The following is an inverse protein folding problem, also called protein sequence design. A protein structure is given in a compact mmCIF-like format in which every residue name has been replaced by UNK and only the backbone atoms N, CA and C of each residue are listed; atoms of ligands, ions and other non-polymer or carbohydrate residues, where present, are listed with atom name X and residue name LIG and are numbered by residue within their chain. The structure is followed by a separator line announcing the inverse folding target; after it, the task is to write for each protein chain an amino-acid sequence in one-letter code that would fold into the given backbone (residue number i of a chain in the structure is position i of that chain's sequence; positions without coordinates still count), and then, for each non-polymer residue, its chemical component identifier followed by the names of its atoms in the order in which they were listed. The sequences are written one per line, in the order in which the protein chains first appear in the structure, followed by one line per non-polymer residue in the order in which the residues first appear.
data_IF_441130193609
#
_entry.id   IF_441130193609
#
_cell.length_a   1.000
_cell.length_b   1.000
_cell.length_c   1.000
_cell.angle_alpha   90.00
_cell.angle_beta   90.00
_cell.angle_gamma   90.00
#
_symmetry.space_group_name_H-M   'P 1'
#
loop_
_entity.id
_entity.type
_entity.pdbx_description
1 polymer ?
#
# COMPACT_ATOMS: atom_id res chain seq x y z
N UNK A 1 -9.20 -45.69 3.01
CA UNK A 1 -8.92 -45.13 1.52
C UNK A 1 -10.17 -45.05 1.85
N UNK A 2 -10.70 -43.91 1.16
CA UNK A 2 -10.54 -42.85 0.58
C UNK A 2 -10.55 -41.45 1.11
N UNK A 3 -9.46 -40.29 1.12
CA UNK A 3 -9.41 -38.91 1.29
C UNK A 3 -11.08 -38.18 0.35
N UNK A 4 -11.72 -37.83 1.10
CA UNK A 4 -12.29 -35.99 0.38
C UNK A 4 -11.42 -34.89 1.44
N UNK A 5 -10.92 -34.54 0.45
CA UNK A 5 -10.16 -33.08 0.77
C UNK A 5 -11.20 -31.90 0.12
N UNK A 6 -11.36 -31.37 0.67
CA UNK A 6 -11.93 -30.16 1.00
C UNK A 6 -10.94 -28.81 0.49
N UNK A 7 -11.39 -28.85 -0.66
CA UNK A 7 -10.45 -27.92 -1.68
C UNK A 7 -11.46 -26.52 -1.04
N UNK A 8 -10.44 -26.05 -0.35
CA UNK A 8 -10.68 -24.34 -0.07
C UNK A 8 -9.49 -23.73 -0.86
N UNK A 9 -10.37 -23.56 -1.87
CA UNK A 9 -9.93 -22.64 -3.51
C UNK A 9 -9.96 -21.62 -3.02
N UNK A 10 -9.14 -20.67 -1.75
CA UNK A 10 -9.81 -19.26 -1.22
C UNK A 10 -8.61 -18.58 -2.03
N UNK A 11 -8.95 -18.36 -4.35
CA UNK A 11 -8.76 -16.85 -4.63
C UNK A 11 -9.09 -15.43 -4.17
N UNK A 12 -7.47 -14.95 -2.81
CA UNK A 12 -8.23 -13.91 -2.80
C UNK A 12 -7.85 -12.51 -3.75
N UNK A 13 -8.11 -11.66 -4.05
CA UNK A 13 -8.29 -10.65 -4.83
C UNK A 13 -7.97 -9.78 -4.59
N UNK A 14 -6.85 -9.38 -3.85
CA UNK A 14 -6.16 -8.20 -2.56
C UNK A 14 -5.19 -7.44 -3.43
N UNK A 15 -4.97 -8.05 -4.55
CA UNK A 15 -3.70 -7.15 -5.32
C UNK A 15 -3.99 -6.37 -5.98
N UNK A 16 -4.47 -5.22 -6.07
CA UNK A 16 -5.08 -3.74 -6.59
C UNK A 16 -4.85 -3.64 -7.53
N UNK A 17 -5.11 -3.15 -8.84
CA UNK A 17 -3.96 -2.58 -9.97
C UNK A 17 -3.57 -1.19 -10.06
N UNK A 18 -2.54 -0.76 -9.47
CA UNK A 18 -2.34 0.87 -9.50
C UNK A 18 -3.23 1.88 -10.36
N UNK A 19 -2.86 0.86 -11.62
CA UNK A 19 -3.74 1.87 -12.56
C UNK A 19 -5.06 2.01 -12.61
N UNK A 20 -5.85 0.83 -12.65
CA UNK A 20 -7.23 0.95 -13.30
C UNK A 20 -7.93 0.64 -11.63
N UNK A 21 -7.70 0.38 -10.47
CA UNK A 21 -7.52 -0.28 -9.08
C UNK A 21 -8.88 -1.73 -9.38
N UNK A 22 -8.89 -1.97 -10.03
CA UNK A 22 -9.48 -3.66 -9.76
C UNK A 22 -8.39 -4.44 -9.46
N UNK A 23 -9.14 -5.25 -8.39
CA UNK A 23 -8.45 -6.38 -7.50
C UNK A 23 -8.29 -7.45 -8.60
N UNK A 24 -6.92 -8.54 -8.54
CA UNK A 24 -6.32 -9.44 -9.32
C UNK A 24 -6.13 -10.53 -8.15
N UNK A 25 -5.75 -11.70 -8.60
CA UNK A 25 -5.24 -12.56 -7.53
C UNK A 25 -3.74 -12.54 -7.11
N UNK A 26 -3.33 -12.88 -6.13
CA UNK A 26 -1.96 -12.37 -5.22
C UNK A 26 -1.17 -12.68 -5.72
N UNK A 27 -1.15 -13.62 -7.07
CA UNK A 27 0.28 -14.41 -7.94
C UNK A 27 0.10 -13.88 -9.01
N UNK A 28 -0.81 -12.86 -9.22
CA UNK A 28 -0.98 -12.28 -10.88
C UNK A 28 -0.23 -11.09 -11.33
N UNK A 29 0.71 -11.33 -12.20
CA UNK A 29 2.06 -10.84 -12.76
C UNK A 29 1.62 -9.59 -13.31
N UNK A 30 0.15 -9.69 -14.19
CA UNK A 30 -0.65 -8.72 -14.71
C UNK A 30 -1.76 -8.22 -14.20
N UNK A 31 -2.39 -7.34 -14.41
CA UNK A 31 -3.71 -7.21 -14.34
C UNK A 31 -4.79 -7.64 -15.47
N UNK A 32 -5.62 -8.05 -14.93
CA UNK A 32 -6.48 -8.89 -15.70
C UNK A 32 -7.56 -7.79 -16.76
N UNK A 33 -7.72 -6.42 -16.46
CA UNK A 33 -8.36 -5.07 -16.99
C UNK A 33 -7.74 -4.65 -17.94
N UNK A 34 -6.49 -4.14 -17.47
CA UNK A 34 -5.62 -2.90 -18.14
C UNK A 34 -4.25 -3.65 -18.55
N UNK A 35 -3.79 -4.85 -18.44
CA UNK A 35 -2.41 -5.61 -18.73
C UNK A 35 -1.86 -4.70 -17.99
N UNK A 36 -1.72 -4.29 -17.10
CA UNK A 36 -0.47 -3.27 -16.35
C UNK A 36 -0.10 -4.13 -15.89
N UNK A 37 1.69 -4.45 -16.09
CA UNK A 37 2.45 -5.42 -15.20
C UNK A 37 2.70 -4.86 -13.60
N UNK A 38 1.82 -5.61 -12.78
CA UNK A 38 1.77 -5.71 -11.28
C UNK A 38 2.82 -6.24 -10.67
N UNK A 39 3.90 -7.09 -10.81
CA UNK A 39 5.59 -7.50 -10.79
C UNK A 39 5.77 -6.93 -9.51
N UNK A 40 6.31 -5.33 -10.00
CA UNK A 40 6.67 -4.37 -9.11
C UNK A 40 5.96 -3.85 -7.69
N UNK A 41 4.83 -3.95 -7.91
CA UNK A 41 3.39 -3.80 -6.75
C UNK A 41 3.18 -4.45 -5.80
N UNK A 42 4.06 -4.02 -4.96
CA UNK A 42 4.10 -5.27 -3.70
C UNK A 42 2.77 -4.67 -2.91
N UNK A 43 2.55 -3.59 -2.76
CA UNK A 43 0.99 -2.98 -2.02
C UNK A 43 0.13 -2.12 -2.79
N UNK A 44 -0.73 -1.57 -2.99
CA UNK A 44 -1.42 -0.52 -3.35
C UNK A 44 -2.61 -0.70 -2.97
N UNK A 45 -3.30 0.78 -2.05
CA UNK A 45 -4.77 1.09 -1.77
C UNK A 45 -4.97 2.28 -2.26
N UNK A 46 -6.20 2.57 -1.99
CA UNK A 46 -6.94 3.98 -2.36
C UNK A 46 -7.30 4.02 -1.07
N UNK A 47 -6.94 5.61 -0.60
CA UNK A 47 -7.93 6.54 0.16
C UNK A 47 -7.98 7.72 0.26
N UNK A 48 -8.98 8.30 1.04
CA UNK A 48 -10.20 9.77 0.79
C UNK A 48 -8.67 10.97 0.12
N UNK A 49 -7.55 10.73 0.16
CA UNK A 49 -7.04 12.36 -0.28
C UNK A 49 -6.01 11.36 -1.06
N UNK A 50 -5.36 10.84 -1.55
CA UNK A 50 -4.26 9.88 -2.10
C UNK A 50 -4.23 8.69 -2.22
N UNK A 51 -3.84 7.73 -2.81
CA UNK A 51 -3.82 6.30 -3.25
C UNK A 51 -2.35 6.52 -3.16
N UNK A 52 -1.83 5.20 -1.96
CA UNK A 52 -0.52 4.75 -2.21
C UNK A 52 -0.33 3.21 -2.86
N UNK A 53 1.03 3.42 -3.36
CA UNK A 53 1.69 2.40 -4.15
C UNK A 53 3.44 2.18 -2.97
N UNK A 54 3.48 0.90 -2.86
CA UNK A 54 4.93 0.20 -2.52
C UNK A 54 5.37 -0.44 -3.25
N UNK A 55 6.51 -0.09 -3.80
CA UNK A 55 7.01 -0.92 -4.68
C UNK A 55 8.65 -1.45 -4.10
N UNK A 56 9.17 -2.21 -4.57
CA UNK A 56 10.51 -2.81 -3.88
C UNK A 56 11.10 -1.75 -3.53
N UNK A 57 11.27 -0.37 -4.32
CA UNK A 57 12.13 1.09 -4.33
C UNK A 57 11.48 1.83 -3.81
N UNK A 58 10.14 1.89 -4.06
CA UNK A 58 9.12 3.05 -4.10
C UNK A 58 8.09 3.59 -3.40
N UNK A 59 7.87 4.34 -2.41
CA UNK A 59 6.49 4.60 -1.58
C UNK A 59 6.34 5.95 -2.55
N UNK A 60 5.22 5.57 -3.12
CA UNK A 60 4.60 6.76 -4.16
C UNK A 60 2.84 6.72 -3.68
N UNK A 61 3.03 8.55 -3.59
CA UNK A 61 1.43 8.96 -3.73
C UNK A 61 1.09 9.39 -4.50
N UNK A 62 -0.07 9.21 -4.48
CA UNK A 62 -1.27 9.86 -6.25
C UNK A 62 -2.06 10.93 -5.39
N UNK A 63 -1.91 11.93 -5.28
CA UNK A 63 -2.49 13.30 -5.11
C UNK A 63 -3.78 12.98 -5.68
N UNK A 64 -5.28 12.98 -5.28
CA UNK A 64 -6.38 12.65 -5.48
C UNK A 64 -6.67 14.31 -5.76
N UNK A 65 -7.42 15.03 -6.64
CA UNK A 65 -8.23 16.00 -6.53
C UNK A 65 -9.16 16.56 -5.75
N UNK A 66 -9.57 17.63 -5.70
CA UNK A 66 -10.75 18.12 -4.66
C UNK A 66 -11.28 17.56 -4.13
N UNK A 67 -12.21 16.92 -5.09
CA UNK A 67 -13.51 15.70 -4.89
C UNK A 67 -12.97 14.46 -4.70
N UNK A 68 -11.94 14.33 -4.37
CA UNK A 68 -11.25 12.96 -4.02
C UNK A 68 -11.51 11.85 -4.88
N UNK A 69 -12.32 11.84 -6.15
CA UNK A 69 -13.16 11.13 -6.86
C UNK A 69 -11.91 10.66 -8.21
N UNK A 70 -11.03 11.57 -8.12
CA UNK A 70 -9.65 11.03 -9.60
C UNK A 70 -8.65 11.57 -8.76
N UNK A 71 -7.56 11.17 -9.47
CA UNK A 71 -5.95 11.58 -8.89
C UNK A 71 -5.99 12.67 -10.01
N UNK A 72 -5.01 13.38 -9.53
CA UNK A 72 -4.30 14.63 -10.35
C UNK A 72 -3.26 14.61 -11.45
N UNK A 73 -2.67 13.72 -11.56
CA UNK A 73 -1.98 13.00 -12.11
C UNK A 73 -0.24 13.42 -11.70
N UNK A 74 -0.71 14.49 -10.67
CA UNK A 74 0.41 15.02 -9.90
C UNK A 74 0.93 13.48 -8.45
N UNK A 75 2.52 13.20 -8.97
CA UNK A 75 2.94 12.17 -7.57
C UNK A 75 3.88 12.52 -7.08
N UNK A 76 4.39 12.29 -5.96
CA UNK A 76 5.14 12.22 -5.13
C UNK A 76 6.21 10.73 -4.67
N UNK A 77 7.59 10.73 -4.86
CA UNK A 77 7.94 9.68 -4.93
C UNK A 77 9.01 9.98 -3.69
N UNK A 78 9.69 8.72 -2.89
CA UNK A 78 9.89 8.49 -1.87
C UNK A 78 10.54 7.04 -1.94
N UNK A 79 11.99 7.23 -2.19
CA UNK A 79 12.93 6.13 -2.00
C UNK A 79 13.03 5.63 -0.97
N UNK A 80 12.84 4.25 -0.47
CA UNK A 80 11.92 3.64 0.54
C UNK A 80 13.77 3.55 1.01
N UNK A 81 14.82 3.16 0.79
CA UNK A 81 16.28 3.47 1.09
C UNK A 81 16.52 4.70 1.86
N UNK A 82 15.92 5.78 1.31
CA UNK A 82 16.15 7.07 2.14
C UNK A 82 15.36 7.72 2.84
N UNK A 83 13.95 6.82 3.76
CA UNK A 83 12.85 7.02 4.37
C UNK A 83 13.63 6.92 5.80
N UNK A 84 13.55 7.42 6.73
CA UNK A 84 13.70 7.56 8.24
C UNK A 84 12.93 7.63 9.26
N UNK A 85 13.49 7.31 10.69
CA UNK A 85 12.07 7.98 11.55
C UNK A 85 10.50 7.36 11.22
N UNK A 86 10.24 6.13 10.90
CA UNK A 86 8.91 5.86 10.41
C UNK A 86 8.22 5.36 11.68
N UNK A 87 7.12 5.98 11.77
CA UNK A 87 6.29 6.30 12.68
C UNK A 87 4.45 5.82 12.83
N UNK A 88 4.24 4.73 13.24
CA UNK A 88 2.73 4.43 13.29
C UNK A 88 2.19 4.49 14.33
N UNK A 89 1.59 5.76 14.35
CA UNK A 89 0.81 6.69 15.47
C UNK A 89 -0.73 5.55 16.00
N UNK A 90 -1.05 5.90 17.12
CA UNK A 90 -2.04 5.67 18.12
C UNK A 90 -2.50 6.36 18.82
N UNK A 91 -3.95 6.43 19.27
CA UNK A 91 -5.07 5.83 18.68
C UNK A 91 -5.52 6.73 17.43
N UNK A 92 -4.96 7.88 16.57
CA UNK A 92 -5.29 8.02 14.93
C UNK A 92 -3.81 7.47 14.24
N UNK A 93 -4.82 6.85 13.31
CA UNK A 93 -3.96 6.19 12.36
C UNK A 93 -3.21 6.83 11.29
N UNK A 94 -2.28 7.15 11.71
CA UNK A 94 -1.27 8.31 11.28
C UNK A 94 0.15 7.35 10.85
N UNK A 95 0.62 7.49 9.75
CA UNK A 95 1.76 6.87 9.41
C UNK A 95 2.75 8.45 8.74
N UNK A 96 3.89 8.71 9.39
CA UNK A 96 4.51 9.49 9.21
C UNK A 96 6.51 8.85 9.20
N UNK A 97 6.85 9.69 8.65
CA UNK A 97 8.21 9.69 8.10
C UNK A 97 8.88 10.40 7.77
N UNK A 98 10.24 10.76 7.91
CA UNK A 98 11.09 11.54 7.50
C UNK A 98 12.07 11.15 6.38
N UNK A 99 11.97 11.94 5.28
CA UNK A 99 12.39 12.00 4.02
C UNK A 99 13.15 13.01 3.58
N UNK A 100 14.61 13.08 3.01
CA UNK A 100 15.89 14.78 3.22
C UNK A 100 14.99 15.76 3.76
N UNK A 101 15.39 15.33 5.34
CA UNK A 101 15.19 16.58 6.45
C UNK A 101 13.58 16.81 6.16
N UNK A 102 12.45 16.86 5.45
CA UNK A 102 11.28 17.28 6.16
C UNK A 102 10.36 15.64 6.23
N UNK A 103 9.61 16.15 7.22
CA UNK A 103 8.45 15.25 7.67
C UNK A 103 7.18 14.92 6.82
N UNK A 104 6.86 13.66 6.57
CA UNK A 104 6.01 13.41 5.80
C UNK A 104 5.06 12.53 6.84
N UNK A 105 3.49 12.93 6.41
CA UNK A 105 2.40 12.32 7.56
C UNK A 105 1.25 11.99 6.75
N UNK A 106 0.46 10.79 6.57
CA UNK A 106 -0.31 10.25 6.03
C UNK A 106 -1.83 10.03 7.36
N UNK A 107 -3.00 10.51 6.86
CA UNK A 107 -3.71 10.06 7.89
C UNK A 107 -4.31 8.89 7.17
N UNK A 108 -4.52 7.76 7.72
CA UNK A 108 -4.51 6.59 6.18
C UNK A 108 -6.24 5.86 6.97
N UNK A 109 -7.02 5.22 6.28
CA UNK A 109 -7.96 4.23 6.36
C UNK A 109 -7.25 3.33 7.56
N UNK A 110 -8.15 2.93 8.36
CA UNK A 110 -7.61 1.91 9.45
C UNK A 110 -7.72 0.53 8.73
N UNK A 111 -8.04 -0.09 7.75
CA UNK A 111 -7.68 -1.20 6.95
C UNK A 111 -6.06 -1.00 6.34
N UNK A 112 -6.00 -0.13 5.33
CA UNK A 112 -5.08 0.81 4.90
C UNK A 112 -3.59 0.97 5.79
N UNK A 113 -3.85 1.33 6.74
CA UNK A 113 -2.62 1.30 7.86
C UNK A 113 -2.35 0.26 8.45
N UNK A 114 -3.20 -0.83 8.58
CA UNK A 114 -2.87 -2.06 9.15
C UNK A 114 -2.28 -2.57 7.89
N UNK A 115 -2.85 -2.69 6.91
CA UNK A 115 -1.89 -3.57 5.25
C UNK A 115 -0.96 -2.97 5.48
N UNK A 116 -0.29 -1.54 5.36
CA UNK A 116 1.11 -1.23 5.12
C UNK A 116 1.96 -1.61 6.37
N UNK A 117 1.37 -1.42 7.65
CA UNK A 117 2.10 -2.06 8.84
C UNK A 117 2.89 -3.68 9.01
N UNK A 118 1.42 -4.44 8.25
CA UNK A 118 1.71 -5.78 8.38
C UNK A 118 2.66 -6.05 7.14
N UNK A 119 2.82 -4.96 5.94
CA UNK A 119 3.72 -4.89 4.76
C UNK A 119 5.46 -4.99 5.05
N UNK A 120 4.92 -3.66 6.04
CA UNK A 120 6.56 -2.93 6.71
C UNK A 120 7.41 -4.14 7.22
N UNK A 121 6.76 -4.78 7.89
CA UNK A 121 6.80 -5.97 9.29
C UNK A 121 7.71 -7.23 8.49
N UNK A 122 6.15 -7.47 7.50
CA UNK A 122 6.88 -8.63 6.65
C UNK A 122 8.32 -8.49 5.28
N UNK A 123 8.75 -7.43 5.11
CA UNK A 123 9.72 -7.20 4.18
C UNK A 123 11.24 -6.69 5.12
N UNK A 124 11.09 -6.31 6.55
CA UNK A 124 11.62 -6.13 7.51
C UNK A 124 11.94 -4.47 7.63
N UNK A 125 11.37 -3.79 7.25
CA UNK A 125 11.18 -2.80 7.47
C UNK A 125 11.20 -2.16 8.83
N UNK A 126 11.86 -1.62 9.73
CA UNK A 126 11.83 -1.03 11.27
C UNK A 126 11.06 0.36 11.45
N UNK A 127 10.09 -0.02 12.20
CA UNK A 127 9.37 1.65 12.52
C UNK A 127 8.91 1.38 13.80
N UNK A 128 8.61 2.71 14.44
CA UNK A 128 7.93 3.06 15.75
C UNK A 128 6.94 2.66 16.07
N UNK A 129 6.32 2.32 17.08
CA UNK A 129 4.44 2.41 17.45
C UNK A 129 4.52 3.98 18.33
N UNK A 130 3.87 5.06 17.86
CA UNK A 130 3.93 5.91 18.63
C UNK A 130 2.64 5.67 19.62
N UNK A 131 2.49 5.92 20.70
CA UNK A 131 1.66 5.63 22.03
C UNK A 131 1.60 7.22 22.91
N UNK A 132 0.36 8.09 22.18
CA UNK A 132 0.39 9.05 23.08
C UNK A 132 0.08 9.08 24.38
#
# INVERSE_FOLDING_TARGET
MTMNQEYNDKTSFNRICPECGVGNPEDADSCIVCDKDLSETLLFFEDDFYDIELTSELLIEYRKNFYRTRRTGKDKKYFIAEIKDIKFGHPIKRFSFKYKGKKEVYALKEDNYNSLKELFKKIGIIYELEVE
#
